data_IF_618765190521
#
_entry.id   IF_618765190521
#
_cell.length_a   1.000
_cell.length_b   1.000
_cell.length_c   1.000
_cell.angle_alpha   90.00
_cell.angle_beta   90.00
_cell.angle_gamma   90.00
#
_symmetry.space_group_name_H-M   'P 1'
#
loop_
_entity.id
_entity.type
_entity.pdbx_description
1 polymer ?
#
# COMPACT_ATOMS: atom_id res chain seq x y z
N UNK A 1 34.33 -17.50 -63.18
CA UNK A 1 33.43 -16.10 -63.70
C UNK A 1 32.17 -15.25 -63.47
N UNK A 2 32.31 -14.88 -62.80
CA UNK A 2 31.70 -13.66 -62.22
C UNK A 2 30.46 -14.07 -61.20
N UNK A 3 29.69 -13.32 -60.06
CA UNK A 3 30.29 -12.69 -59.54
C UNK A 3 29.20 -12.49 -58.12
N UNK A 4 29.99 -12.20 -56.92
CA UNK A 4 29.21 -11.18 -55.73
C UNK A 4 28.28 -10.67 -56.43
N UNK A 5 27.35 -10.37 -55.32
CA UNK A 5 26.57 -9.34 -54.61
C UNK A 5 25.67 -9.44 -53.83
N UNK A 6 26.29 -9.02 -52.50
CA UNK A 6 26.17 -8.60 -51.05
C UNK A 6 25.78 -7.05 -50.96
N UNK A 7 24.66 -6.38 -50.78
CA UNK A 7 24.71 -4.94 -50.77
C UNK A 7 24.27 -4.53 -51.36
N UNK A 8 22.35 -3.58 -51.24
CA UNK A 8 21.98 -2.97 -50.80
C UNK A 8 21.09 -2.77 -50.16
N UNK A 9 21.16 -2.19 -48.60
CA UNK A 9 20.32 -1.93 -47.61
C UNK A 9 19.31 -0.74 -48.17
N UNK A 10 18.23 -1.24 -47.81
CA UNK A 10 17.09 0.01 -46.73
C UNK A 10 16.06 0.50 -48.07
N UNK A 11 14.92 0.24 -47.74
CA UNK A 11 13.59 1.27 -47.07
C UNK A 11 12.39 0.40 -47.35
N UNK A 12 12.07 0.43 -46.42
CA UNK A 12 10.91 0.82 -45.80
C UNK A 12 9.67 1.13 -46.62
N UNK A 13 8.64 0.17 -46.61
CA UNK A 13 7.12 0.56 -45.48
C UNK A 13 6.07 -0.01 -45.86
N UNK A 14 5.71 -0.64 -45.09
CA UNK A 14 4.19 -0.81 -45.14
C UNK A 14 3.07 -2.25 -44.87
N UNK A 15 3.63 -3.25 -45.95
CA UNK A 15 3.19 -4.54 -46.23
C UNK A 15 3.00 -5.61 -44.87
N UNK A 16 4.18 -5.94 -44.58
CA UNK A 16 4.45 -7.11 -43.73
C UNK A 16 5.01 -6.72 -42.24
N UNK A 17 3.97 -5.79 -41.97
CA UNK A 17 3.78 -6.08 -39.89
C UNK A 17 2.51 -6.11 -39.59
N UNK A 18 1.60 -6.18 -40.40
CA UNK A 18 0.09 -5.81 -40.34
C UNK A 18 -0.23 -7.52 -39.65
N UNK A 19 0.43 -8.43 -40.30
CA UNK A 19 0.16 -9.79 -39.51
C UNK A 19 1.09 -9.90 -38.38
N UNK A 20 1.58 -9.52 -37.75
CA UNK A 20 2.29 -9.76 -36.32
C UNK A 20 0.76 -10.05 -35.33
N UNK A 21 0.54 -11.39 -35.35
CA UNK A 21 -0.76 -11.93 -34.61
C UNK A 21 -1.85 -11.07 -34.31
N UNK A 22 -2.81 -10.41 -35.26
CA UNK A 22 -3.95 -10.26 -34.70
C UNK A 22 -4.56 -11.19 -33.19
N UNK A 23 -4.33 -11.03 -32.28
CA UNK A 23 -4.57 -11.81 -31.10
C UNK A 23 -6.43 -11.85 -31.21
N UNK A 24 -6.45 -12.99 -31.53
CA UNK A 24 -8.08 -13.74 -32.30
C UNK A 24 -8.59 -13.75 -30.63
N UNK A 25 -9.33 -13.04 -30.34
CA UNK A 25 -10.41 -13.12 -29.19
C UNK A 25 -11.09 -14.56 -29.07
N UNK A 26 -11.33 -14.72 -30.28
CA UNK A 26 -12.15 -15.63 -30.70
C UNK A 26 -11.28 -17.28 -30.64
N UNK A 27 -10.01 -17.42 -30.62
CA UNK A 27 -8.80 -18.68 -30.42
C UNK A 27 -8.51 -18.44 -28.64
N UNK A 28 -8.48 -18.07 -28.37
CA UNK A 28 -8.15 -17.05 -26.82
C UNK A 28 -9.34 -17.13 -26.07
N UNK A 29 -10.24 -17.08 -26.62
CA UNK A 29 -11.60 -17.01 -25.55
C UNK A 29 -12.67 -18.12 -25.64
N UNK A 30 -12.52 -19.14 -26.64
CA UNK A 30 -13.12 -19.98 -27.36
C UNK A 30 -14.69 -19.62 -27.24
N UNK A 31 -15.52 -20.79 -27.43
CA UNK A 31 -17.13 -20.46 -28.07
C UNK A 31 -17.93 -20.96 -27.00
N UNK A 32 -17.29 -21.52 -25.81
CA UNK A 32 -18.34 -22.49 -24.79
C UNK A 32 -18.94 -21.29 -23.75
N UNK A 33 -20.00 -21.85 -23.19
CA UNK A 33 -20.91 -20.81 -22.51
C UNK A 33 -19.81 -20.93 -20.63
N UNK A 34 -19.25 -22.35 -20.89
CA UNK A 34 -18.68 -22.39 -19.67
C UNK A 34 -17.56 -21.48 -19.24
N UNK A 35 -16.49 -21.41 -20.75
CA UNK A 35 -15.16 -20.63 -20.67
C UNK A 35 -15.74 -18.95 -20.57
N UNK A 36 -16.67 -18.62 -21.15
CA UNK A 36 -16.70 -17.26 -21.35
C UNK A 36 -17.62 -17.03 -19.65
N UNK A 37 -18.24 -17.68 -18.98
CA UNK A 37 -18.42 -17.94 -17.32
C UNK A 37 -17.03 -17.56 -16.71
N UNK A 38 -16.23 -18.60 -16.91
CA UNK A 38 -14.75 -18.58 -16.58
C UNK A 38 -14.19 -17.49 -16.50
N UNK A 39 -14.02 -16.70 -17.73
CA UNK A 39 -13.44 -15.67 -18.03
C UNK A 39 -13.98 -14.12 -17.28
N UNK A 40 -15.65 -14.22 -17.09
CA UNK A 40 -16.46 -13.53 -16.42
C UNK A 40 -15.91 -13.15 -15.01
N UNK A 41 -15.62 -14.60 -14.26
CA UNK A 41 -15.65 -14.74 -13.06
C UNK A 41 -14.36 -14.33 -12.79
N UNK A 42 -12.83 -14.45 -13.64
CA UNK A 42 -11.84 -13.95 -13.80
C UNK A 42 -11.91 -12.15 -13.38
N UNK A 43 -12.51 -11.57 -14.43
CA UNK A 43 -12.63 -10.50 -14.70
C UNK A 43 -13.03 -9.78 -13.22
N UNK A 44 -13.99 -10.27 -12.96
CA UNK A 44 -14.83 -10.03 -11.61
C UNK A 44 -13.43 -9.95 -10.47
N UNK A 45 -12.87 -10.89 -10.10
CA UNK A 45 -12.09 -11.19 -9.12
C UNK A 45 -10.72 -10.48 -9.10
N UNK A 46 -10.20 -9.98 -10.40
CA UNK A 46 -9.68 -9.07 -10.95
C UNK A 46 -9.79 -7.70 -10.41
N UNK A 47 -11.25 -7.42 -10.49
CA UNK A 47 -11.30 -6.18 -10.94
C UNK A 47 -11.82 -6.08 -9.18
N UNK A 48 -12.25 -7.01 -8.03
CA UNK A 48 -12.37 -6.58 -6.53
C UNK A 48 -10.81 -6.92 -5.63
N UNK A 49 -10.01 -7.52 -6.58
CA UNK A 49 -9.01 -7.34 -5.68
C UNK A 49 -7.82 -5.88 -6.19
N UNK A 50 -7.70 -5.74 -7.36
CA UNK A 50 -7.38 -4.31 -7.46
C UNK A 50 -8.10 -2.82 -6.67
N UNK A 51 -9.90 -3.02 -6.57
CA UNK A 51 -10.06 -2.09 -5.71
C UNK A 51 -9.91 -2.23 -4.55
N UNK A 52 -9.95 -3.38 -3.54
CA UNK A 52 -9.42 -3.73 -2.56
C UNK A 52 -8.45 -2.91 -2.06
N UNK A 53 -7.09 -3.03 -2.80
CA UNK A 53 -5.69 -2.58 -2.91
C UNK A 53 -5.81 -1.01 -3.33
N UNK A 54 -6.71 -0.58 -3.49
CA UNK A 54 -6.57 0.89 -3.84
C UNK A 54 -7.42 1.56 -2.55
N UNK A 55 -8.59 0.77 -1.80
CA UNK A 55 -9.57 1.28 -0.98
C UNK A 55 -8.63 1.42 0.57
N UNK A 56 -7.66 0.36 0.57
CA UNK A 56 -6.62 -0.23 1.59
C UNK A 56 -5.84 1.06 1.50
N UNK A 57 -4.98 1.88 -0.10
CA UNK A 57 -4.26 2.78 0.32
C UNK A 57 -4.91 4.26 0.81
N UNK A 58 -6.25 4.30 0.82
CA UNK A 58 -7.04 5.72 0.65
C UNK A 58 -7.06 5.71 2.51
N UNK A 59 -7.66 4.81 3.15
CA UNK A 59 -8.05 4.51 4.63
C UNK A 59 -6.90 4.10 5.11
N UNK A 60 -5.57 4.08 4.86
CA UNK A 60 -4.48 4.19 5.24
C UNK A 60 -3.50 5.44 5.42
N UNK A 61 -4.08 6.29 4.62
CA UNK A 61 -3.70 7.70 4.85
C UNK A 61 -3.08 8.07 6.61
N UNK A 62 -1.83 7.98 6.65
CA UNK A 62 -0.95 8.74 8.10
C UNK A 62 -1.63 9.83 8.86
N UNK A 63 -2.07 9.96 9.42
CA UNK A 63 -2.90 11.00 10.44
C UNK A 63 -2.71 11.26 11.63
N UNK A 64 -2.14 12.78 11.85
CA UNK A 64 -1.55 13.45 12.71
C UNK A 64 -2.00 12.57 14.44
N UNK A 65 -1.12 12.40 14.84
CA UNK A 65 -1.06 11.84 15.86
C UNK A 65 -0.02 11.86 17.29
N UNK A 66 -0.61 12.18 18.45
CA UNK A 66 0.11 12.11 19.54
C UNK A 66 -0.01 11.21 20.57
N UNK A 67 0.86 11.11 21.49
CA UNK A 67 0.64 10.13 22.65
C UNK A 67 -0.09 10.59 23.92
N UNK A 68 -1.17 9.74 24.54
CA UNK A 68 -2.31 10.06 24.93
C UNK A 68 -1.80 10.41 26.64
N UNK A 69 -2.75 11.04 27.50
CA UNK A 69 -2.18 11.92 28.64
C UNK A 69 -2.06 10.62 29.53
N UNK A 70 -1.20 10.39 30.48
CA UNK A 70 -1.19 9.28 31.37
C UNK A 70 -2.49 9.44 32.39
N UNK A 71 -3.89 8.85 33.12
CA UNK A 71 -4.58 9.52 33.98
C UNK A 71 -3.80 9.51 35.05
N UNK A 72 -4.03 10.78 35.61
CA UNK A 72 -3.87 11.67 37.21
C UNK A 72 -3.66 13.01 37.14
N UNK A 73 -3.06 13.55 35.84
CA UNK A 73 -2.11 15.02 35.71
C UNK A 73 -2.87 15.84 35.39
N UNK A 74 -3.76 16.72 36.14
CA UNK A 74 -4.20 17.69 35.68
C UNK A 74 -4.36 19.26 34.89
N UNK A 75 -3.08 18.77 33.79
CA UNK A 75 -3.08 20.05 33.04
C UNK A 75 -3.46 19.91 31.66
N UNK A 76 -3.40 21.42 31.18
CA UNK A 76 -3.85 21.51 30.15
C UNK A 76 -3.40 20.62 29.24
N UNK A 77 -3.92 20.00 27.86
CA UNK A 77 -3.28 19.25 26.66
C UNK A 77 -2.26 19.97 25.99
N UNK A 78 -2.56 21.22 26.01
CA UNK A 78 -1.59 21.88 25.09
C UNK A 78 -0.06 22.09 26.28
N UNK A 79 0.26 22.30 27.62
CA UNK A 79 1.22 22.71 28.30
C UNK A 79 1.88 20.95 28.55
N UNK A 80 1.21 19.84 28.42
CA UNK A 80 1.74 18.67 28.26
C UNK A 80 2.39 17.73 26.96
N UNK A 81 1.74 18.75 25.93
CA UNK A 81 2.78 18.07 24.41
C UNK A 81 3.74 18.43 24.44
N UNK A 82 4.01 20.13 25.40
CA UNK A 82 5.35 20.54 25.26
C UNK A 82 6.71 20.10 26.29
N UNK A 83 6.15 19.23 27.34
CA UNK A 83 6.50 18.61 28.22
C UNK A 83 7.13 17.33 28.14
N UNK A 84 5.51 16.32 27.88
CA UNK A 84 6.15 15.37 28.18
C UNK A 84 6.45 14.65 26.75
N UNK A 85 6.12 15.32 25.65
CA UNK A 85 6.65 14.53 24.02
C UNK A 85 8.76 15.41 24.14
N UNK A 86 9.29 14.27 23.55
CA UNK A 86 10.87 14.96 23.31
C UNK A 86 10.79 15.55 21.60
N UNK A 87 11.25 16.81 21.59
CA UNK A 87 11.59 17.54 19.82
C UNK A 87 12.54 16.57 19.78
N UNK A 88 12.69 16.76 18.44
CA UNK A 88 13.03 16.06 17.02
C UNK A 88 14.34 17.30 16.94
N UNK A 89 15.63 16.24 16.47
CA UNK A 89 16.55 17.37 15.36
C UNK A 89 15.89 18.52 15.07
N UNK A 90 14.88 17.99 14.06
CA UNK A 90 14.18 18.75 13.03
C UNK A 90 13.44 20.13 13.78
N UNK A 91 13.22 19.99 14.88
CA UNK A 91 12.31 21.28 16.24
C UNK A 91 10.84 20.56 15.71
N UNK A 92 10.72 19.29 15.64
CA UNK A 92 9.48 18.76 15.76
C UNK A 92 8.46 18.25 16.75
N UNK A 93 7.75 17.97 17.69
CA UNK A 93 7.38 17.20 18.43
C UNK A 93 7.59 15.57 18.08
N UNK A 94 8.24 14.66 18.45
CA UNK A 94 8.08 13.30 18.72
C UNK A 94 6.61 12.67 18.56
N UNK A 95 6.49 11.74 17.60
CA UNK A 95 4.75 11.45 17.51
C UNK A 95 5.07 10.19 17.74
N UNK A 96 5.66 9.50 18.13
CA UNK A 96 5.87 7.37 18.49
C UNK A 96 6.67 7.79 19.91
N UNK A 97 6.86 8.86 20.72
CA UNK A 97 7.94 8.47 22.01
C UNK A 97 7.04 9.88 23.09
N UNK A 98 7.63 8.98 24.00
CA UNK A 98 6.97 10.26 24.96
C UNK A 98 7.91 9.68 26.05
N UNK A 99 8.09 10.97 27.34
CA UNK A 99 9.28 10.93 28.60
C UNK A 99 8.37 9.88 29.59
N UNK A 100 9.20 9.06 30.06
CA UNK A 100 8.70 8.14 31.19
C UNK A 100 7.61 8.87 32.48
N UNK A 101 8.58 9.74 32.71
CA UNK A 101 8.29 10.41 33.88
C UNK A 101 8.45 12.17 33.85
N UNK A 102 7.29 12.82 33.12
CA UNK A 102 6.96 14.15 32.74
C UNK A 102 7.35 14.81 34.06
N UNK A 103 6.66 14.37 34.80
CA UNK A 103 7.29 15.22 36.10
C UNK A 103 8.26 15.66 36.81
N UNK A 104 9.75 14.48 35.90
CA UNK A 104 11.08 14.67 36.44
C UNK A 104 11.63 15.14 35.40
N UNK A 105 11.94 16.69 35.62
CA UNK A 105 13.12 16.91 34.70
C UNK A 105 14.12 16.41 34.42
N UNK A 106 14.74 15.75 35.56
CA UNK A 106 16.37 15.15 35.23
C UNK A 106 15.79 13.82 34.93
N UNK A 107 14.53 12.86 33.97
CA UNK A 107 14.05 11.57 33.75
C UNK A 107 14.18 11.85 31.98
N UNK A 108 15.30 11.83 31.63
CA UNK A 108 15.23 11.43 29.83
C UNK A 108 15.12 10.55 29.40
N UNK A 109 14.59 9.42 30.01
CA UNK A 109 14.13 8.42 29.92
C UNK A 109 13.33 8.30 28.45
N UNK A 110 13.08 8.18 27.43
CA UNK A 110 12.25 7.84 26.62
C UNK A 110 11.22 6.50 26.25
N UNK A 111 10.35 6.45 26.38
CA UNK A 111 9.70 4.99 26.16
C UNK A 111 8.32 5.48 24.82
N UNK A 112 8.26 4.59 24.41
CA UNK A 112 7.38 4.61 23.03
C UNK A 112 5.74 4.67 23.72
N UNK A 113 4.98 4.87 23.54
CA UNK A 113 3.54 5.30 23.43
C UNK A 113 2.34 3.87 23.30
N UNK A 114 1.83 3.37 23.88
CA UNK A 114 0.91 2.43 24.06
C UNK A 114 -0.43 2.64 23.81
N UNK A 115 -0.40 4.39 24.03
CA UNK A 115 -1.86 5.05 23.60
C UNK A 115 -1.94 6.11 22.93
N UNK A 116 -2.59 6.56 22.01
CA UNK A 116 -2.72 7.51 20.74
C UNK A 116 -3.93 8.83 20.96
N UNK A 117 -3.83 9.95 20.71
CA UNK A 117 -5.11 11.01 20.12
C UNK A 117 -4.69 11.20 19.20
N UNK A 118 -5.77 11.70 18.39
CA UNK A 118 -5.99 12.16 16.41
C UNK A 118 -6.11 13.39 16.75
N UNK A 119 -5.39 14.17 15.80
CA UNK A 119 -6.11 15.86 15.66
C UNK A 119 -6.83 15.23 13.96
N UNK A 120 -8.16 15.28 14.26
CA UNK A 120 -8.96 15.50 13.10
C UNK A 120 -10.51 15.09 13.37
N UNK A 121 -11.17 16.00 12.94
CA UNK A 121 -12.84 15.03 12.39
C UNK A 121 -12.96 13.91 11.26
N UNK A 122 -11.58 13.83 10.76
CA UNK A 122 -11.75 12.49 9.74
C UNK A 122 -11.19 11.34 10.38
N UNK A 123 -9.91 11.75 11.21
CA UNK A 123 -9.22 10.56 11.79
C UNK A 123 -10.22 9.37 12.58
N UNK A 124 -11.64 10.01 12.73
CA UNK A 124 -12.46 8.39 13.21
C UNK A 124 -13.11 7.68 12.19
N UNK A 125 -12.35 7.87 11.19
CA UNK A 125 -12.95 7.26 10.03
C UNK A 125 -11.77 6.76 8.91
N UNK A 126 -10.63 6.23 9.57
CA UNK A 126 -9.25 5.89 9.32
C UNK A 126 -9.23 4.27 9.66
N UNK A 127 -8.40 3.49 8.71
CA UNK A 127 -8.16 2.07 9.51
C UNK A 127 -6.96 2.46 10.55
N UNK A 128 -6.47 3.17 10.69
CA UNK A 128 -4.96 3.86 10.94
C UNK A 128 -5.30 4.12 12.58
N UNK A 129 -6.29 5.28 12.86
CA UNK A 129 -7.03 5.49 14.41
C UNK A 129 -7.55 4.44 14.90
N UNK A 130 -8.35 3.47 14.21
CA UNK A 130 -9.60 2.70 14.75
C UNK A 130 -8.84 1.65 15.30
N UNK A 131 -7.82 1.25 14.98
CA UNK A 131 -6.57 0.37 14.92
C UNK A 131 -5.63 0.34 15.71
N UNK A 132 -5.33 1.30 15.65
CA UNK A 132 -3.73 2.54 16.43
C UNK A 132 -2.67 2.17 15.50
N UNK A 133 -2.92 1.92 14.24
CA UNK A 133 -1.57 1.21 13.22
C UNK A 133 -0.36 2.27 12.91
N UNK A 134 0.13 2.92 13.79
CA UNK A 134 1.00 4.05 13.97
C UNK A 134 1.93 3.44 14.19
N UNK A 135 3.38 4.39 14.29
CA UNK A 135 4.68 3.85 14.56
C UNK A 135 4.96 2.57 14.35
N UNK A 136 5.15 1.57 15.40
CA UNK A 136 5.76 0.34 14.96
C UNK A 136 4.82 -1.16 14.57
N UNK A 137 3.34 0.10 14.69
CA UNK A 137 2.21 -0.99 14.82
C UNK A 137 2.02 -0.73 12.86
N UNK A 138 2.38 0.40 12.67
CA UNK A 138 2.66 0.53 10.74
C UNK A 138 3.00 -1.42 10.09
N UNK A 139 4.30 -1.75 10.87
CA UNK A 139 4.38 -2.94 10.05
C UNK A 139 3.28 -3.79 9.77
N UNK A 140 1.94 -3.74 10.49
CA UNK A 140 0.99 -4.99 10.43
C UNK A 140 -0.05 -4.37 8.77
N UNK A 141 -0.12 -3.07 8.39
CA UNK A 141 -0.59 -2.97 7.39
C UNK A 141 0.23 -3.35 6.07
N UNK A 142 1.07 -2.83 6.47
CA UNK A 142 2.60 -3.72 5.31
C UNK A 142 2.19 -4.93 5.33
N UNK A 143 1.95 -5.81 6.31
CA UNK A 143 2.20 -7.73 6.57
C UNK A 143 1.23 -7.41 5.65
N UNK A 144 -0.10 -6.76 6.07
CA UNK A 144 -1.50 -7.31 5.05
C UNK A 144 -1.82 -7.13 3.76
N UNK A 145 -1.29 -6.36 2.96
CA UNK A 145 -0.46 -5.59 1.76
C UNK A 145 0.10 -6.98 1.38
N UNK A 146 1.19 -7.44 1.98
CA UNK A 146 2.09 -8.66 1.47
C UNK A 146 1.45 -9.81 1.28
N UNK A 147 0.46 -9.89 2.17
CA UNK A 147 -0.40 -11.09 2.15
C UNK A 147 -0.88 -11.27 1.09
N UNK A 148 -1.90 -10.16 0.80
CA UNK A 148 -2.93 -9.49 -0.19
C UNK A 148 -1.95 -9.90 -2.07
N UNK A 149 -1.04 -9.58 -1.99
CA UNK A 149 -0.07 -9.61 -3.02
C UNK A 149 0.15 -11.19 -3.18
N UNK A 150 0.63 -12.13 -2.26
CA UNK A 150 1.07 -13.37 -2.42
C UNK A 150 0.01 -14.35 -2.94
N UNK A 151 -1.23 -13.95 -1.79
CA UNK A 151 -2.12 -14.44 -2.59
C UNK A 151 -2.99 -14.26 -3.78
N UNK A 152 -2.44 -12.97 -4.09
CA UNK A 152 -2.74 -12.41 -5.72
C UNK A 152 -1.72 -13.61 -6.98
N UNK A 153 -0.62 -13.63 -6.70
CA UNK A 153 0.00 -14.53 -7.21
C UNK A 153 -0.03 -15.57 -7.45
N UNK A 154 -0.51 -16.17 -5.90
CA UNK A 154 -0.74 -18.04 -6.28
C UNK A 154 -1.82 -18.17 -6.91
N UNK A 155 -2.71 -17.37 -7.52
CA UNK A 155 -3.91 -17.12 -7.99
C UNK A 155 -3.77 -17.29 -9.16
N UNK A 156 -2.82 -16.06 -9.61
CA UNK A 156 -2.55 -16.10 -10.99
C UNK A 156 -1.60 -17.55 -11.67
N UNK A 157 -0.84 -18.14 -10.53
CA UNK A 157 -0.37 -19.71 -10.90
C UNK A 157 -1.41 -20.37 -10.86
N UNK A 158 -2.37 -20.49 -10.05
CA UNK A 158 -3.45 -21.60 -10.28
C UNK A 158 -4.27 -21.32 -11.79
N UNK A 159 -4.68 -20.14 -12.09
CA UNK A 159 -5.31 -20.15 -13.33
C UNK A 159 -4.53 -19.88 -14.46
N UNK A 160 -3.17 -20.03 -14.41
CA UNK A 160 -2.58 -19.80 -15.67
C UNK A 160 -2.60 -21.07 -16.30
N UNK A 161 -2.67 -20.81 -17.98
CA UNK A 161 -2.82 -21.87 -19.16
C UNK A 161 -1.64 -22.70 -18.11
N UNK A 162 -2.13 -24.23 -18.17
CA UNK A 162 -0.86 -25.08 -17.88
C UNK A 162 -1.13 -25.64 -19.62
N UNK A 163 0.05 -25.27 -19.59
CA UNK A 163 1.03 -25.50 -21.10
C UNK A 163 1.07 -27.35 -21.32
#
# INVERSE_FOLDING_TARGET
>A
MRMMNLFSLKSSSSSDFLTSEAFDCHDAFGHGFFQRRLLLLNIITIFIGNSETAIMSVIAKDVDHWCKQPPGLNVSVASLKNRAIPVEEDGQFSRCHVYKHPEDPNDTQVVTCDEWNYDDQRAEQTIVSVWNLVCQRRLLLVFALAIQFLGSIVLLFTTGPSV
#
